data_IF_237359506709
#
_entry.id   IF_237359506709
#
_cell.length_a   1.000
_cell.length_b   1.000
_cell.length_c   1.000
_cell.angle_alpha   90.00
_cell.angle_beta   90.00
_cell.angle_gamma   90.00
#
_symmetry.space_group_name_H-M   'P 1'
#
loop_
_entity.id
_entity.type
_entity.pdbx_description
1 polymer ?
#
# COMPACT_ATOMS: atom_id res chain seq x y z
N UNK A 1 7.26 -3.56 29.91
CA UNK A 1 7.08 -3.21 28.00
C UNK A 1 8.29 -4.43 27.60
N UNK A 2 8.06 -4.80 26.18
CA UNK A 2 8.66 -5.09 25.75
C UNK A 2 10.34 -4.23 25.36
N UNK A 3 10.55 -2.87 25.46
CA UNK A 3 11.47 -2.04 25.63
C UNK A 3 12.34 -2.23 26.88
N UNK A 4 11.59 -2.28 27.95
CA UNK A 4 12.04 -2.53 29.08
C UNK A 4 12.89 -4.25 29.64
N UNK A 5 11.94 -4.95 29.14
CA UNK A 5 12.78 -6.81 29.25
C UNK A 5 13.01 -6.89 28.04
N UNK A 6 14.03 -6.52 26.82
CA UNK A 6 14.87 -6.81 26.04
C UNK A 6 15.74 -5.70 25.49
N UNK A 7 15.06 -4.39 25.00
CA UNK A 7 16.02 -3.73 24.46
C UNK A 7 16.83 -3.06 25.80
N UNK A 8 16.52 -2.40 26.65
CA UNK A 8 17.03 -1.68 27.83
C UNK A 8 18.04 -2.30 28.32
N UNK A 9 17.43 -3.74 28.89
CA UNK A 9 18.80 -4.46 29.60
C UNK A 9 19.84 -4.59 28.47
N UNK A 10 19.99 -4.86 27.49
CA UNK A 10 21.01 -5.32 26.56
C UNK A 10 22.10 -4.26 26.03
N UNK A 11 21.50 -2.99 25.87
CA UNK A 11 22.02 -1.72 25.38
C UNK A 11 22.32 -0.62 26.21
N UNK A 12 21.55 -0.88 27.78
CA UNK A 12 21.61 0.34 28.66
C UNK A 12 21.10 1.69 27.88
N UNK A 13 20.71 1.71 27.08
CA UNK A 13 19.50 2.60 26.32
C UNK A 13 18.13 2.62 27.08
N UNK A 14 17.69 3.59 27.63
CA UNK A 14 16.45 4.23 27.91
C UNK A 14 15.35 4.92 27.00
N UNK A 15 14.28 4.15 26.96
CA UNK A 15 13.51 4.45 25.89
C UNK A 15 12.10 5.42 26.59
N UNK A 16 11.87 6.77 26.41
CA UNK A 16 10.43 6.62 26.79
C UNK A 16 9.72 6.96 26.19
N UNK A 17 8.25 6.43 25.94
CA UNK A 17 7.19 6.07 24.98
C UNK A 17 6.35 6.74 25.14
N UNK A 18 5.83 7.90 23.98
CA UNK A 18 4.50 9.09 24.13
C UNK A 18 3.97 8.64 22.73
N UNK A 19 2.59 8.84 23.04
CA UNK A 19 1.91 8.91 22.12
C UNK A 19 1.65 10.68 21.42
N UNK A 20 1.85 10.56 20.15
CA UNK A 20 1.53 12.03 19.72
C UNK A 20 0.31 11.97 18.88
N UNK A 21 -0.30 12.88 18.91
CA UNK A 21 -1.69 13.43 17.62
C UNK A 21 -0.09 13.33 16.30
N UNK A 22 -0.57 13.03 15.05
CA UNK A 22 0.13 12.97 13.69
C UNK A 22 0.02 14.58 13.42
N UNK A 23 -1.47 15.28 13.55
CA UNK A 23 -1.44 16.74 13.11
C UNK A 23 -0.33 17.41 14.33
N UNK A 24 0.43 17.07 15.41
CA UNK A 24 0.97 17.99 16.11
C UNK A 24 2.51 17.35 15.94
N UNK A 25 2.79 16.82 15.48
CA UNK A 25 3.98 16.27 15.27
C UNK A 25 4.89 16.88 14.38
N UNK A 26 4.75 17.42 13.16
CA UNK A 26 5.56 17.97 12.74
C UNK A 26 5.86 19.39 13.08
N UNK A 27 4.76 20.23 14.16
CA UNK A 27 4.88 21.57 14.14
C UNK A 27 6.05 21.56 15.60
N UNK A 28 5.84 19.82 16.55
CA UNK A 28 6.65 19.47 17.39
C UNK A 28 7.91 19.74 17.08
N UNK A 29 8.75 18.72 15.88
CA UNK A 29 9.47 18.27 15.46
C UNK A 29 10.18 19.94 14.86
N UNK A 30 9.56 20.68 13.93
CA UNK A 30 9.91 21.94 13.61
C UNK A 30 10.59 23.00 15.11
N UNK A 31 9.26 22.79 16.24
CA UNK A 31 9.88 23.41 17.41
C UNK A 31 10.94 23.19 18.23
N UNK A 32 12.04 22.09 17.42
CA UNK A 32 13.05 21.16 18.52
C UNK A 32 12.41 20.49 19.32
N UNK A 33 10.99 19.82 19.71
CA UNK A 33 10.64 19.52 20.56
C UNK A 33 9.91 17.83 20.26
N UNK A 34 10.34 17.57 19.24
CA UNK A 34 10.01 16.27 18.69
C UNK A 34 10.78 14.91 19.38
N UNK A 35 9.91 14.04 19.20
CA UNK A 35 10.97 12.76 19.67
C UNK A 35 12.02 12.29 18.78
N UNK A 36 13.02 11.26 19.17
CA UNK A 36 13.72 11.14 18.58
C UNK A 36 13.87 10.17 17.27
N UNK A 37 12.63 9.13 17.42
CA UNK A 37 12.17 8.26 16.29
C UNK A 37 10.67 8.22 16.99
N UNK A 38 10.42 8.25 15.42
CA UNK A 38 8.27 8.14 15.41
C UNK A 38 8.60 6.39 14.69
N UNK A 39 7.49 5.49 15.38
CA UNK A 39 6.47 4.11 14.78
C UNK A 39 5.38 4.81 14.27
N UNK A 40 4.96 4.06 13.29
CA UNK A 40 4.07 3.86 12.43
C UNK A 40 3.56 5.03 12.05
N UNK A 41 4.46 5.67 11.47
CA UNK A 41 4.24 7.12 10.67
C UNK A 41 3.69 6.85 9.36
N UNK A 42 3.21 7.31 8.51
CA UNK A 42 2.18 6.96 7.28
C UNK A 42 3.49 6.82 6.16
N UNK A 43 2.77 6.42 5.18
CA UNK A 43 4.23 5.84 3.97
C UNK A 43 5.23 7.19 3.46
N UNK A 44 4.05 8.52 3.22
CA UNK A 44 4.02 9.49 2.61
C UNK A 44 5.09 10.51 3.69
N UNK A 45 5.19 10.18 5.14
CA UNK A 45 6.10 10.76 5.84
C UNK A 45 7.35 10.81 6.12
N UNK A 46 8.04 10.10 5.72
CA UNK A 46 9.47 10.12 6.17
C UNK A 46 10.13 10.86 4.61
N UNK A 47 9.92 10.80 3.46
CA UNK A 47 10.32 11.99 2.58
C UNK A 47 10.10 12.81 2.47
N UNK A 48 8.39 13.30 2.66
CA UNK A 48 8.16 14.91 3.05
C UNK A 48 8.81 15.57 4.54
N UNK A 49 9.48 14.54 5.50
CA UNK A 49 9.97 14.94 6.44
C UNK A 49 11.02 15.35 5.91
N UNK A 50 11.90 14.68 5.66
CA UNK A 50 13.37 14.73 4.42
C UNK A 50 13.75 16.24 3.65
N UNK A 51 12.64 16.14 2.88
CA UNK A 51 12.26 17.28 2.11
C UNK A 51 12.87 18.75 2.85
N UNK A 52 11.94 18.73 4.06
CA UNK A 52 11.88 19.56 5.20
C UNK A 52 12.94 19.89 5.75
N UNK A 53 14.03 18.73 5.81
CA UNK A 53 15.45 18.92 6.80
C UNK A 53 14.81 18.32 7.91
N UNK A 54 13.64 17.86 8.34
CA UNK A 54 13.04 16.87 9.73
C UNK A 54 13.45 15.99 9.88
N UNK A 55 14.03 14.76 8.66
CA UNK A 55 14.38 13.44 8.90
C UNK A 55 15.88 13.22 8.54
N UNK A 56 16.27 12.40 9.45
CA UNK A 56 17.56 11.35 9.61
C UNK A 56 18.21 10.65 8.19
N UNK A 57 18.75 10.98 7.23
CA UNK A 57 19.14 10.19 5.94
C UNK A 57 19.94 8.93 7.17
N UNK A 58 19.18 7.66 6.43
CA UNK A 58 19.46 6.40 7.07
C UNK A 58 20.67 5.97 6.33
N UNK A 59 20.58 5.82 5.04
CA UNK A 59 21.95 5.79 4.53
C UNK A 59 23.49 6.38 4.87
N UNK A 60 23.43 7.11 5.87
CA UNK A 60 24.62 6.94 6.56
C UNK A 60 25.15 6.28 7.64
N UNK A 61 23.86 5.08 7.90
CA UNK A 61 24.74 3.75 8.53
C UNK A 61 25.38 2.44 7.95
N UNK A 62 25.98 2.22 8.35
CA UNK A 62 26.79 1.20 7.04
C UNK A 62 26.04 -0.02 7.46
N UNK A 63 25.34 -0.08 8.41
CA UNK A 63 24.35 -1.90 8.44
C UNK A 63 23.12 -1.47 8.05
N UNK A 64 22.68 -0.27 6.95
CA UNK A 64 21.53 -0.37 6.53
C UNK A 64 20.68 -1.09 5.75
N UNK A 65 21.93 -1.65 5.17
CA UNK A 65 21.57 -2.86 4.07
C UNK A 65 21.31 -4.12 4.63
N UNK A 66 21.94 -4.60 6.03
CA UNK A 66 21.54 -5.81 6.22
C UNK A 66 20.39 -5.61 6.98
N UNK A 67 20.01 -4.80 7.13
CA UNK A 67 18.85 -4.13 8.08
C UNK A 67 17.51 -4.47 6.59
N UNK A 68 17.89 -3.91 5.65
CA UNK A 68 16.72 -3.34 4.63
C UNK A 68 16.44 -5.19 3.84
N UNK A 69 17.58 -5.91 3.72
CA UNK A 69 18.14 -7.34 3.46
C UNK A 69 16.41 -8.42 3.99
N UNK A 70 15.90 -7.75 5.15
CA UNK A 70 14.50 -8.25 5.75
C UNK A 70 13.73 -7.95 5.05
N UNK A 71 13.50 -7.08 3.79
CA UNK A 71 12.14 -6.41 2.80
C UNK A 71 12.35 -6.44 2.12
N UNK A 72 10.98 -6.63 1.14
CA UNK A 72 10.75 -6.33 -0.39
C UNK A 72 11.53 -5.10 -0.62
N UNK A 73 12.14 -4.70 -1.55
CA UNK A 73 12.40 -3.57 -2.40
C UNK A 73 11.33 -2.83 -2.45
N UNK A 74 10.16 -3.60 -2.92
CA UNK A 74 8.85 -2.58 -3.21
C UNK A 74 8.11 -1.76 -1.46
N UNK A 75 8.43 -3.05 -0.39
CA UNK A 75 8.17 -2.26 0.82
C UNK A 75 8.82 -0.84 1.28
N UNK A 76 10.31 -0.86 0.80
CA UNK A 76 11.08 0.45 1.67
C UNK A 76 11.48 2.06 0.24
N UNK A 77 10.51 1.62 -1.43
CA UNK A 77 10.56 2.96 -2.16
C UNK A 77 10.20 4.07 -2.25
N UNK A 78 8.37 4.13 -1.51
CA UNK A 78 7.86 5.15 -0.99
C UNK A 78 8.46 5.91 0.12
N UNK A 79 9.76 5.37 0.83
CA UNK A 79 10.74 6.31 1.74
C UNK A 79 12.14 6.36 1.22
N UNK A 80 12.52 6.15 0.11
CA UNK A 80 13.95 6.51 -1.28
C UNK A 80 13.35 7.89 -1.60
N UNK A 81 14.38 8.85 -1.35
CA UNK A 81 14.49 10.05 -1.63
C UNK A 81 15.49 9.95 -2.65
N UNK A 82 15.82 9.78 -4.06
CA UNK A 82 17.29 9.78 -4.90
C UNK A 82 17.72 8.33 -4.17
N UNK A 83 19.16 8.02 -3.79
CA UNK A 83 19.98 7.31 -3.21
C UNK A 83 19.69 7.36 -1.34
N UNK A 84 19.08 7.63 -1.47
CA UNK A 84 18.83 7.86 0.55
C UNK A 84 17.53 7.23 0.86
N UNK A 85 17.60 6.77 2.04
CA UNK A 85 16.14 6.45 2.15
C UNK A 85 16.37 6.94 4.19
N UNK A 86 15.01 7.09 4.15
CA UNK A 86 14.61 8.02 5.57
C UNK A 86 13.16 7.49 6.09
N UNK A 87 13.15 5.76 5.54
CA UNK A 87 12.52 5.26 6.96
C UNK A 87 12.50 3.74 6.50
N UNK A 88 12.26 3.10 7.74
CA UNK A 88 12.40 1.52 7.91
C UNK A 88 10.93 1.05 7.55
N UNK A 89 10.53 0.10 6.98
CA UNK A 89 9.11 -0.32 6.76
C UNK A 89 8.75 -0.99 8.01
N UNK A 90 7.21 -0.85 8.49
CA UNK A 90 6.95 -1.36 9.87
C UNK A 90 5.73 -2.56 9.75
N UNK A 91 4.77 -2.32 8.78
CA UNK A 91 3.83 -2.53 8.37
C UNK A 91 3.92 -2.43 6.52
N UNK A 92 2.89 -3.77 5.94
CA UNK A 92 2.81 -3.09 4.82
C UNK A 92 0.90 -3.88 4.36
N UNK A 93 0.83 -3.68 3.37
CA UNK A 93 -0.64 -3.87 2.97
C UNK A 93 -0.76 -4.21 1.02
N UNK A 94 -1.24 -5.33 0.75
CA UNK A 94 -1.19 -5.31 -0.58
C UNK A 94 -2.56 -5.85 -1.03
N UNK A 95 -3.19 -6.64 -1.91
CA UNK A 95 -4.45 -6.90 -1.82
C UNK A 95 -4.15 -8.47 -2.80
N UNK A 96 -5.27 -9.29 -2.59
CA UNK A 96 -5.60 -10.80 -3.06
C UNK A 96 -6.52 -10.66 -3.30
N UNK A 97 -7.08 -12.36 -4.34
CA UNK A 97 -8.16 -12.39 -4.57
C UNK A 97 -9.06 -13.18 -3.85
N UNK A 98 -10.52 -12.27 -2.65
CA UNK A 98 -11.01 -13.87 -2.45
C UNK A 98 -12.26 -14.07 -3.42
N UNK A 99 -12.79 -15.66 -3.10
CA UNK A 99 -13.68 -15.92 -3.71
C UNK A 99 -14.28 -16.95 -2.98
N UNK A 100 -15.75 -17.17 -3.12
CA UNK A 100 -16.48 -18.08 -2.80
C UNK A 100 -16.46 -19.70 -3.40
N UNK A 101 -15.66 -20.51 -3.20
CA UNK A 101 -15.99 -21.78 -3.69
C UNK A 101 -17.35 -22.21 -4.03
N UNK A 102 -18.30 -22.77 -3.24
CA UNK A 102 -19.38 -23.02 -2.89
C UNK A 102 -20.57 -22.24 -4.03
N UNK A 103 -20.49 -21.52 -4.12
CA UNK A 103 -20.72 -20.21 -5.19
C UNK A 103 -20.40 -20.21 -6.22
N UNK A 104 -18.96 -20.21 -7.05
CA UNK A 104 -17.88 -20.53 -8.03
C UNK A 104 -18.68 -21.58 -9.16
N UNK A 105 -18.98 -23.11 -8.04
CA UNK A 105 -18.99 -24.41 -7.96
C UNK A 105 -20.31 -24.62 -8.84
N UNK A 106 -21.10 -23.32 -7.96
CA UNK A 106 -22.88 -23.60 -8.22
C UNK A 106 -23.25 -22.40 -9.32
N UNK A 107 -22.28 -22.00 -9.54
CA UNK A 107 -22.59 -20.99 -10.92
C UNK A 107 -21.81 -22.00 -12.45
N UNK A 108 -21.08 -22.65 -11.90
CA UNK A 108 -20.24 -23.37 -12.95
C UNK A 108 -18.64 -22.37 -13.35
N UNK A 109 -18.52 -21.80 -12.37
CA UNK A 109 -17.42 -20.51 -12.96
C UNK A 109 -16.17 -21.31 -12.03
N UNK A 110 -15.16 -20.73 -12.88
CA UNK A 110 -13.67 -21.29 -12.93
C UNK A 110 -13.15 -19.90 -12.25
N UNK A 111 -11.92 -20.06 -10.88
CA UNK A 111 -10.89 -19.06 -10.47
C UNK A 111 -10.75 -17.96 -11.66
N UNK A 112 -10.75 -16.93 -11.63
CA UNK A 112 -10.28 -16.30 -12.95
C UNK A 112 -8.62 -15.66 -12.83
N UNK A 113 -7.88 -15.83 -13.94
CA UNK A 113 -6.31 -15.86 -13.62
C UNK A 113 -6.21 -14.38 -14.34
N UNK A 114 -6.80 -13.44 -15.32
CA UNK A 114 -7.28 -12.36 -15.65
C UNK A 114 -7.85 -11.35 -15.45
N UNK A 115 -7.63 -10.15 -15.77
CA UNK A 115 -8.78 -9.24 -15.78
C UNK A 115 -9.98 -9.84 -16.57
N UNK A 116 -9.34 -9.75 -18.29
CA UNK A 116 -10.39 -10.47 -19.22
C UNK A 116 -11.21 -11.53 -18.96
N UNK A 117 -10.72 -12.58 -17.71
CA UNK A 117 -11.67 -13.55 -17.50
C UNK A 117 -12.38 -13.43 -16.49
N UNK A 118 -11.85 -12.53 -15.42
CA UNK A 118 -13.10 -11.79 -14.62
C UNK A 118 -14.08 -10.77 -14.91
N UNK A 119 -14.31 -10.36 -16.08
CA UNK A 119 -14.71 -9.66 -16.70
C UNK A 119 -16.02 -10.17 -17.45
N UNK A 120 -15.32 -11.68 -18.55
CA UNK A 120 -16.01 -12.69 -18.84
C UNK A 120 -16.90 -13.16 -18.02
N UNK A 121 -16.48 -13.50 -16.69
CA UNK A 121 -18.06 -14.14 -15.91
C UNK A 121 -18.88 -13.15 -15.22
N UNK A 122 -18.20 -11.77 -15.54
CA UNK A 122 -19.77 -10.54 -14.77
C UNK A 122 -21.32 -10.94 -15.67
N UNK A 123 -21.68 -10.92 -16.59
CA UNK A 123 -22.83 -11.72 -17.53
C UNK A 123 -23.59 -13.25 -16.42
N UNK A 124 -22.73 -13.98 -16.05
CA UNK A 124 -23.23 -14.90 -15.18
C UNK A 124 -23.23 -14.48 -13.39
N UNK A 125 -22.41 -14.19 -13.18
CA UNK A 125 -22.70 -13.31 -11.99
C UNK A 125 -23.54 -12.31 -11.52
N UNK A 126 -23.84 -11.32 -12.29
CA UNK A 126 -25.01 -10.53 -12.61
C UNK A 126 -26.48 -10.26 -13.29
N UNK A 127 -26.66 -11.89 -13.35
CA UNK A 127 -27.65 -12.32 -13.98
C UNK A 127 -28.45 -13.23 -12.81
N UNK A 128 -27.48 -13.86 -11.67
CA UNK A 128 -27.68 -14.33 -10.82
C UNK A 128 -27.97 -13.52 -9.50
N UNK A 129 -28.07 -11.89 -9.68
CA UNK A 129 -28.07 -10.86 -9.00
C UNK A 129 -26.90 -10.85 -7.53
N UNK A 130 -25.88 -11.06 -8.03
CA UNK A 130 -24.57 -10.94 -7.61
C UNK A 130 -23.50 -9.73 -8.42
N UNK A 131 -22.69 -9.61 -7.62
CA UNK A 131 -21.82 -8.62 -8.18
C UNK A 131 -20.07 -9.10 -7.61
N UNK A 132 -19.42 -8.44 -7.97
CA UNK A 132 -17.72 -8.37 -7.53
C UNK A 132 -17.32 -7.11 -6.75
N UNK A 133 -16.56 -6.95 -5.63
CA UNK A 133 -15.94 -6.41 -5.26
C UNK A 133 -14.33 -5.81 -5.62
N UNK A 134 -14.44 -4.40 -6.42
CA UNK A 134 -13.26 -4.25 -6.86
C UNK A 134 -12.37 -2.77 -5.94
N UNK A 135 -11.43 -2.47 -5.52
CA UNK A 135 -11.23 -1.45 -4.68
C UNK A 135 -11.24 -0.47 -5.56
N UNK A 136 -12.09 1.00 -5.03
CA UNK A 136 -12.62 1.87 -5.48
C UNK A 136 -12.63 3.43 -4.71
N UNK A 137 -11.82 4.05 -5.52
CA UNK A 137 -11.74 5.78 -4.58
C UNK A 137 -12.76 6.64 -4.76
N UNK A 138 -13.92 6.09 -5.23
CA UNK A 138 -14.86 6.80 -5.97
C UNK A 138 -16.43 7.18 -4.84
N UNK A 139 -16.36 5.80 -4.11
CA UNK A 139 -17.77 5.75 -3.36
C UNK A 139 -17.37 6.12 -1.91
N UNK A 140 -15.95 6.33 -1.55
CA UNK A 140 -15.38 6.53 -0.26
C UNK A 140 -16.29 7.99 0.36
N UNK A 141 -17.22 7.76 0.95
CA UNK A 141 -17.65 9.10 1.67
C UNK A 141 -15.83 9.47 2.80
N UNK A 142 -14.82 9.05 2.70
CA UNK A 142 -13.54 9.30 3.17
C UNK A 142 -13.82 10.55 2.08
N UNK A 143 -14.38 11.78 3.34
CA UNK A 143 -14.16 12.80 2.78
C UNK A 143 -12.38 13.18 3.01
N UNK A 144 -12.39 14.84 2.24
CA UNK A 144 -11.31 14.62 2.09
C UNK A 144 -9.86 15.43 2.88
N UNK A 145 -10.33 14.66 4.20
CA UNK A 145 -9.21 14.99 5.36
C UNK A 145 -8.31 13.45 4.89
N UNK A 146 -8.62 12.40 4.20
CA UNK A 146 -7.77 11.30 4.50
C UNK A 146 -6.40 11.91 3.55
N UNK A 147 -5.28 11.31 3.15
CA UNK A 147 -3.86 11.49 2.76
C UNK A 147 -4.28 11.52 1.29
N UNK A 148 -3.70 12.77 0.91
CA UNK A 148 -3.53 12.96 -1.02
C UNK A 148 -2.52 12.30 -1.22
N UNK A 149 -1.31 11.76 -1.01
CA UNK A 149 -0.48 10.86 -1.38
C UNK A 149 -0.47 10.20 -1.83
N UNK A 150 -0.36 9.53 -2.90
CA UNK A 150 -0.03 7.91 -4.06
C UNK A 150 -0.04 6.97 -2.80
N UNK A 151 1.28 6.93 -1.93
CA UNK A 151 1.71 6.23 -0.86
C UNK A 151 1.11 5.50 0.08
N UNK A 152 -0.21 6.77 0.53
CA UNK A 152 -0.80 6.62 1.90
C UNK A 152 -2.14 6.10 1.30
N UNK A 153 -2.20 5.92 -0.39
CA UNK A 153 -3.22 4.96 -0.24
C UNK A 153 -4.74 5.07 -0.02
N UNK A 154 -5.25 6.38 0.50
CA UNK A 154 -6.20 6.52 1.18
C UNK A 154 -6.86 7.76 -0.05
N UNK A 155 -8.17 7.78 -0.60
CA UNK A 155 -8.96 6.68 -1.11
C UNK A 155 -7.99 5.43 -2.01
N UNK A 156 -8.69 4.44 -1.78
CA UNK A 156 -8.18 2.94 -2.35
C UNK A 156 -8.31 3.20 -3.81
N UNK A 157 -6.89 3.60 -4.28
CA UNK A 157 -6.39 3.50 -5.43
C UNK A 157 -5.45 2.53 -6.18
N UNK A 158 -5.47 1.64 -5.26
CA UNK A 158 -4.67 0.40 -5.56
C UNK A 158 -4.89 -0.72 -6.61
N UNK A 159 -6.71 -0.79 -7.21
CA UNK A 159 -6.67 -0.97 -8.28
C UNK A 159 -6.32 -0.55 -9.55
N UNK A 160 -6.07 0.84 -9.57
CA UNK A 160 -5.30 1.87 -10.12
C UNK A 160 -4.22 1.85 -10.85
N UNK A 161 -3.41 1.82 -9.94
CA UNK A 161 -1.87 1.28 -9.59
C UNK A 161 -1.44 -0.07 -10.11
N UNK A 162 -2.30 -0.76 -9.62
CA UNK A 162 -2.04 -2.37 -10.21
C UNK A 162 -2.14 -2.44 -11.79
N UNK A 163 -3.23 -2.20 -12.63
CA UNK A 163 -3.45 -1.88 -14.02
C UNK A 163 -2.62 -0.87 -14.78
N UNK A 164 -2.01 0.12 -13.93
CA UNK A 164 -1.08 1.12 -14.75
C UNK A 164 0.63 0.13 -14.60
N UNK A 165 0.63 -0.56 -13.38
CA UNK A 165 2.37 -1.33 -13.57
C UNK A 165 2.15 -2.82 -14.26
N UNK A 166 0.80 -3.81 -14.46
CA UNK A 166 0.57 -4.93 -14.86
C UNK A 166 0.87 -3.92 -16.51
N UNK A 167 0.72 -3.06 -17.06
CA UNK A 167 0.61 -2.06 -18.84
C UNK A 167 1.44 -1.88 -18.53
N UNK A 168 2.78 -1.59 -18.06
CA UNK A 168 4.17 -1.06 -17.96
C UNK A 168 4.48 0.16 -17.77
N UNK A 169 3.10 0.80 -17.27
CA UNK A 169 3.17 2.24 -16.91
C UNK A 169 4.17 3.00 -15.40
N UNK A 170 4.24 3.98 -15.45
CA UNK A 170 4.60 4.55 -14.41
C UNK A 170 3.52 5.72 -13.65
N UNK A 171 4.29 5.59 -12.41
CA UNK A 171 3.23 7.02 -11.65
C UNK A 171 4.33 8.40 -12.71
N UNK A 172 5.86 8.35 -11.97
CA UNK A 172 6.42 9.89 -12.25
C UNK A 172 7.87 9.21 -13.85
N UNK A 173 8.14 9.92 -14.10
CA UNK A 173 9.63 9.95 -15.08
C UNK A 173 10.30 9.61 -13.88
N UNK A 174 11.64 9.07 -14.83
CA UNK A 174 12.89 9.16 -13.67
C UNK A 174 13.40 9.92 -12.97
N UNK A 175 13.53 11.03 -13.72
CA UNK A 175 14.04 12.25 -12.79
C UNK A 175 12.70 12.81 -11.57
N UNK A 176 11.77 12.51 -11.60
CA UNK A 176 10.57 12.56 -10.37
C UNK A 176 10.53 14.52 -10.68
N UNK A 177 10.42 14.75 -12.05
CA UNK A 177 9.96 15.99 -12.52
C UNK A 177 8.74 16.17 -13.12
N UNK A 178 7.90 14.88 -13.52
CA UNK A 178 7.10 15.49 -13.39
C UNK A 178 5.91 14.07 -13.78
N UNK A 179 4.87 13.58 -13.67
CA UNK A 179 3.89 12.61 -14.05
C UNK A 179 3.99 11.81 -15.12
N UNK A 180 3.21 10.31 -15.35
CA UNK A 180 3.44 9.74 -16.22
C UNK A 180 2.28 9.09 -16.55
N UNK A 181 1.33 9.44 -16.25
CA UNK A 181 0.25 8.54 -15.70
C UNK A 181 -0.91 9.32 -17.01
N UNK A 182 -0.17 10.16 -17.77
CA UNK A 182 -0.39 10.02 -19.04
C UNK A 182 -0.15 9.88 -20.58
N UNK A 183 0.84 8.62 -20.43
CA UNK A 183 1.37 7.93 -20.85
C UNK A 183 0.25 6.87 -21.65
N UNK A 184 0.52 6.16 -22.66
CA UNK A 184 -0.78 5.34 -23.48
C UNK A 184 -0.77 4.00 -22.17
N UNK A 185 -0.27 3.49 -21.43
CA UNK A 185 -0.36 2.74 -20.58
C UNK A 185 -1.11 4.01 -19.41
N UNK A 186 -0.67 4.49 -18.87
CA UNK A 186 -1.53 5.31 -17.67
C UNK A 186 -3.16 5.44 -18.45
N UNK A 187 -3.58 5.94 -19.42
CA UNK A 187 -4.32 6.66 -19.97
C UNK A 187 -5.46 5.16 -20.07
N UNK A 188 -4.70 3.79 -20.50
CA UNK A 188 -5.30 2.55 -20.75
C UNK A 188 -6.01 2.31 -19.65
N UNK A 189 -4.86 2.26 -18.12
CA UNK A 189 -5.25 1.64 -17.14
C UNK A 189 -6.50 2.15 -16.36
N UNK A 190 -6.53 3.44 -16.58
CA UNK A 190 -7.22 4.64 -16.26
C UNK A 190 -8.95 4.52 -16.95
N UNK A 191 -8.95 4.40 -17.82
CA UNK A 191 -9.94 3.76 -18.92
C UNK A 191 -10.42 2.32 -18.36
N UNK A 192 -9.95 1.64 -18.77
CA UNK A 192 -9.78 -0.03 -18.30
C UNK A 192 -10.66 -0.12 -16.52
N UNK A 193 -9.76 1.19 -15.95
CA UNK A 193 -10.22 1.33 -14.22
C UNK A 193 -11.73 1.67 -14.34
N UNK A 194 -11.99 2.24 -14.38
CA UNK A 194 -13.35 3.50 -14.24
C UNK A 194 -14.29 2.65 -15.33
N UNK A 195 -14.69 1.77 -16.64
CA UNK A 195 -15.12 1.19 -16.69
C UNK A 195 -15.74 -0.23 -15.82
N UNK A 196 -14.67 -0.81 -15.27
CA UNK A 196 -15.58 -1.42 -14.13
C UNK A 196 -17.06 -0.82 -13.38
N UNK A 197 -16.83 0.31 -13.24
CA UNK A 197 -17.94 1.25 -12.37
C UNK A 197 -19.14 1.41 -13.88
N UNK A 198 -18.60 2.23 -14.91
CA UNK A 198 -19.57 2.64 -15.82
C UNK A 198 -19.91 1.95 -16.88
N UNK A 199 -19.63 0.95 -16.88
CA UNK A 199 -19.80 0.11 -17.84
C UNK A 199 -20.00 -1.80 -17.59
N UNK A 200 -19.82 -1.96 -16.71
CA UNK A 200 -19.82 -3.72 -16.04
C UNK A 200 -20.46 -3.54 -14.72
N UNK A 201 -21.01 -2.12 -14.05
CA UNK A 201 -21.97 -2.08 -13.10
C UNK A 201 -21.46 -2.32 -11.74
N UNK A 202 -19.92 -2.88 -11.63
CA UNK A 202 -19.60 -2.80 -10.07
C UNK A 202 -20.01 -2.09 -9.19
N UNK A 203 -20.33 -1.84 -7.82
CA UNK A 203 -20.33 -0.88 -7.19
C UNK A 203 -19.63 -0.41 -6.58
N UNK A 204 -19.95 1.65 -6.65
CA UNK A 204 -19.00 2.39 -5.52
C UNK A 204 -18.46 2.13 -3.92
N UNK A 205 -19.82 1.57 -4.10
CA UNK A 205 -19.87 1.87 -2.41
C UNK A 205 -20.29 0.43 -2.02
N UNK A 206 -19.53 -0.50 -1.05
CA UNK A 206 -20.06 -1.33 -0.33
C UNK A 206 -19.43 -2.44 0.65
N UNK A 207 -20.25 -3.05 1.27
CA UNK A 207 -19.46 -3.51 2.57
C UNK A 207 -19.10 -4.75 1.98
N UNK A 208 -17.86 -5.18 1.60
CA UNK A 208 -17.19 -6.25 1.27
C UNK A 208 -17.13 -7.62 2.44
N UNK A 209 -17.06 -7.41 3.56
CA UNK A 209 -17.36 -8.98 4.64
C UNK A 209 -18.41 -9.00 4.47
N UNK A 210 -19.41 -8.13 4.36
CA UNK A 210 -20.71 -8.51 4.60
C UNK A 210 -21.48 -9.50 3.48
N UNK A 211 -21.33 -8.90 2.06
CA UNK A 211 -21.58 -9.37 0.63
C UNK A 211 -20.80 -10.50 0.64
N UNK A 212 -19.61 -11.12 1.16
CA UNK A 212 -19.17 -11.77 0.60
C UNK A 212 -19.65 -13.19 1.79
N UNK A 213 -19.85 -12.75 2.79
CA UNK A 213 -20.65 -13.39 3.37
C UNK A 213 -22.02 -14.22 3.16
N UNK A 214 -22.52 -13.25 2.91
CA UNK A 214 -24.48 -13.51 2.37
C UNK A 214 -23.72 -14.01 0.84
N UNK A 215 -22.72 -14.05 0.57
CA UNK A 215 -22.12 -14.77 -1.15
C UNK A 215 -22.59 -14.09 -2.47
N UNK A 216 -23.29 -12.64 -1.98
CA UNK A 216 -23.72 -11.68 -2.71
C UNK A 216 -22.57 -10.72 -3.60
N UNK A 217 -21.13 -11.10 -3.09
CA UNK A 217 -20.31 -10.81 -3.71
C UNK A 217 -19.16 -11.89 -3.38
N UNK A 218 -19.51 -12.57 -4.38
CA UNK A 218 -18.46 -13.89 -4.74
C UNK A 218 -17.22 -14.24 -4.37
N UNK A 219 -16.71 -12.92 -5.54
CA UNK A 219 -14.95 -12.32 -5.50
C UNK A 219 -15.03 -10.97 -5.44
N UNK A 220 -13.90 -10.86 -4.91
CA UNK A 220 -13.20 -9.67 -4.66
C UNK A 220 -11.82 -9.17 -4.23
N UNK A 221 -11.35 -8.35 -5.06
CA UNK A 221 -10.21 -8.04 -4.85
C UNK A 221 -10.13 -7.13 -3.46
N UNK A 222 -9.21 -7.16 -2.32
CA UNK A 222 -9.38 -6.58 -1.35
C UNK A 222 -7.61 -7.06 -0.44
N UNK A 223 -8.01 -5.89 0.77
CA UNK A 223 -6.33 -6.22 1.63
C UNK A 223 -6.28 -8.12 2.18
N UNK A 224 -5.30 -8.40 2.03
CA UNK A 224 -5.38 -9.94 2.58
C UNK A 224 -5.62 -9.56 4.19
N UNK A 225 -5.33 -9.41 4.40
CA UNK A 225 -5.62 -8.30 5.91
C UNK A 225 -7.26 -8.85 6.51
N UNK A 226 -8.12 -8.82 5.46
CA UNK A 226 -9.40 -9.17 5.49
C UNK A 226 -9.65 -10.84 5.75
N UNK A 227 -8.81 -11.69 5.26
CA UNK A 227 -8.68 -12.95 5.76
C UNK A 227 -9.40 -13.03 7.43
N UNK A 228 -7.96 -12.34 8.35
CA UNK A 228 -8.10 -12.81 9.74
C UNK A 228 -10.10 -12.05 9.91
N UNK A 229 -10.15 -10.92 9.03
CA UNK A 229 -11.72 -10.66 9.51
C UNK A 229 -13.18 -11.49 9.07
N UNK A 230 -12.23 -12.23 8.41
CA UNK A 230 -13.86 -13.02 7.86
C UNK A 230 -13.40 -14.75 8.65
N UNK A 231 -12.62 -14.86 9.11
CA UNK A 231 -12.36 -15.94 9.98
C UNK A 231 -13.16 -15.65 11.48
N UNK A 232 -12.85 -14.24 11.71
CA UNK A 232 -13.61 -14.28 12.95
C UNK A 232 -15.15 -13.82 13.26
N UNK A 233 -15.40 -12.82 12.15
CA UNK A 233 -16.76 -12.35 11.77
C UNK A 233 -17.60 -13.39 11.31
N UNK A 234 -17.37 -14.11 10.67
CA UNK A 234 -18.01 -15.08 9.44
C UNK A 234 -17.78 -16.57 9.46
N UNK A 235 -18.26 -17.29 11.05
CA UNK A 235 -17.32 -18.31 11.16
C UNK A 235 -18.54 -19.18 10.26
N UNK A 236 -19.93 -19.24 9.92
CA UNK A 236 -20.90 -20.03 9.09
C UNK A 236 -20.34 -20.68 7.70
N UNK A 237 -19.23 -19.44 6.95
CA UNK A 237 -18.88 -19.66 5.92
C UNK A 237 -17.50 -19.94 5.86
N UNK A 238 -16.89 -20.70 6.96
CA UNK A 238 -15.48 -21.67 7.11
C UNK A 238 -15.64 -22.37 6.28
N UNK A 239 -14.47 -22.58 5.69
CA UNK A 239 -14.01 -23.45 4.56
C UNK A 239 -14.87 -23.48 3.36
N UNK A 240 -15.80 -22.41 2.66
CA UNK A 240 -16.46 -22.19 2.16
C UNK A 240 -15.89 -21.38 0.67
N UNK A 241 -14.44 -20.48 1.10
CA UNK A 241 -13.82 -19.61 0.61
C UNK A 241 -12.66 -20.02 1.16
N UNK A 242 -11.93 -19.25 0.07
CA UNK A 242 -10.21 -19.15 0.02
C UNK A 242 -10.32 -17.71 -0.99
N UNK A 243 -8.62 -17.44 -0.92
CA UNK A 243 -7.77 -16.32 -1.12
C UNK A 243 -6.76 -16.88 -2.48
N UNK A 244 -6.54 -16.14 -3.23
CA UNK A 244 -5.58 -16.20 -4.39
C UNK A 244 -4.79 -14.96 -4.90
N UNK A 245 -3.67 -15.22 -5.73
CA UNK A 245 -2.95 -14.05 -6.07
C UNK A 245 -3.98 -12.98 -7.26
N UNK A 246 -4.22 -11.92 -7.28
CA UNK A 246 -4.83 -11.03 -8.09
C UNK A 246 -5.00 -11.69 -9.32
N UNK A 247 -5.95 -11.48 -9.93
CA UNK A 247 -5.76 -11.12 -11.94
C UNK A 247 -4.58 -10.66 -12.40
N UNK A 248 -3.99 -10.61 -13.43
CA UNK A 248 -3.25 -10.48 -14.05
C UNK A 248 -3.62 -9.97 -15.53
N UNK A 249 -2.61 -9.29 -16.28
CA UNK A 249 -2.67 -8.69 -17.33
C UNK A 249 -1.41 -9.85 -18.08
N UNK A 250 -1.79 -10.25 -19.43
CA UNK A 250 -1.14 -11.32 -20.07
C UNK A 250 0.40 -10.62 -20.91
N UNK A 251 1.24 -10.61 -20.51
CA UNK A 251 2.08 -10.04 -20.82
C UNK A 251 3.63 -11.03 -21.32
N UNK A 252 3.75 -10.34 -22.57
CA UNK A 252 5.38 -10.73 -23.23
C UNK A 252 6.66 -10.15 -22.80
N UNK A 253 7.70 -11.00 -22.54
CA UNK A 253 9.04 -10.45 -22.39
C UNK A 253 9.41 -10.17 -23.91
N UNK A 254 10.60 -9.73 -23.19
CA UNK A 254 11.71 -9.38 -24.54
C UNK A 254 12.70 -10.70 -24.91
N UNK A 255 12.24 -11.97 -24.37
CA UNK A 255 12.66 -13.18 -25.42
C UNK A 255 11.48 -14.05 -25.86
N UNK A 256 10.18 -13.03 -26.19
CA UNK A 256 9.13 -14.04 -26.92
C UNK A 256 8.15 -14.88 -25.71
N UNK A 257 8.38 -14.87 -24.27
CA UNK A 257 7.77 -15.32 -23.26
C UNK A 257 6.69 -15.05 -22.75
N UNK A 258 5.21 -15.82 -23.05
CA UNK A 258 4.29 -14.84 -22.61
C UNK A 258 4.19 -15.53 -20.84
N UNK A 259 3.72 -14.17 -20.03
CA UNK A 259 3.61 -14.83 -18.61
C UNK A 259 2.36 -13.77 -18.42
N UNK A 260 1.71 -13.64 -16.93
CA UNK A 260 1.02 -12.87 -16.10
C UNK A 260 1.42 -12.32 -15.70
N UNK A 261 1.55 -10.80 -15.44
CA UNK A 261 1.84 -10.19 -14.78
C UNK A 261 0.74 -9.25 -13.43
N UNK A 262 1.20 -9.86 -12.46
CA UNK A 262 0.13 -9.66 -11.35
C UNK A 262 0.73 -8.75 -10.30
N UNK A 263 1.28 -7.41 -10.89
CA UNK A 263 1.92 -6.55 -10.37
C UNK A 263 0.49 -6.01 -9.42
N UNK A 264 1.23 -5.50 -8.22
CA UNK A 264 -0.01 -5.32 -7.37
C UNK A 264 0.80 -4.13 -6.39
N UNK A 265 0.16 -2.63 -6.23
CA UNK A 265 0.66 -1.90 -5.08
C UNK A 265 0.30 -2.12 -4.20
N UNK A 266 1.86 -1.90 -3.15
CA UNK A 266 2.28 -2.37 -1.80
C UNK A 266 2.14 -0.79 -1.10
N UNK A 267 1.38 -0.24 0.09
CA UNK A 267 1.83 0.51 0.92
C UNK A 267 1.82 -0.28 2.70
N UNK A 268 1.92 0.37 3.66
CA UNK A 268 2.20 0.76 4.81
C UNK A 268 2.60 1.73 5.64
N UNK A 269 3.12 1.51 6.77
CA UNK A 269 3.84 2.20 7.78
C UNK A 269 5.25 2.14 7.91
N UNK A 270 6.04 3.06 8.23
CA UNK A 270 7.48 3.08 8.66
C UNK A 270 7.74 3.67 9.92
N UNK A 271 9.21 3.58 10.24
CA UNK A 271 9.63 4.13 11.00
C UNK A 271 10.96 5.05 10.53
N UNK A 272 11.06 6.27 11.37
CA UNK A 272 11.41 6.86 10.89
C UNK A 272 12.63 7.69 12.36
N UNK A 273 13.83 8.12 12.11
CA UNK A 273 14.22 8.75 12.54
C UNK A 273 14.08 10.82 12.35
N UNK A 274 13.85 11.69 13.58
CA UNK A 274 14.18 13.03 13.50
C UNK A 274 15.37 13.23 13.40
N UNK A 275 15.44 14.23 12.61
CA UNK A 275 16.80 15.38 12.65
C UNK A 275 17.56 15.72 13.94
N UNK A 276 18.81 15.40 14.30
CA UNK A 276 19.66 15.70 15.18
C UNK A 276 20.52 15.99 15.09
N UNK A 277 21.45 16.97 15.64
CA UNK A 277 23.08 17.58 15.81
C UNK A 277 23.62 16.52 16.89
N UNK A 278 23.09 16.06 17.31
CA UNK A 278 23.62 15.12 18.33
C UNK A 278 23.99 13.91 18.26
N UNK A 279 25.08 13.32 17.96
CA UNK A 279 25.62 12.22 17.72
C UNK A 279 25.13 11.23 18.23
N UNK A 280 25.46 11.43 19.56
CA UNK A 280 25.28 9.93 20.82
C UNK A 280 23.55 10.00 20.33
N UNK A 281 22.95 10.63 20.24
CA UNK A 281 21.40 10.73 20.02
C UNK A 281 21.24 9.61 19.03
N UNK A 282 21.52 10.14 17.93
CA UNK A 282 21.61 9.66 16.51
C UNK A 282 21.48 7.96 16.58
N UNK A 283 22.81 7.83 17.11
CA UNK A 283 23.58 6.78 17.41
C UNK A 283 22.32 5.41 18.23
N UNK A 284 22.23 6.17 19.24
CA UNK A 284 21.29 5.30 19.72
C UNK A 284 19.67 5.48 19.18
N UNK A 285 19.46 5.91 18.52
CA UNK A 285 18.04 6.13 17.81
C UNK A 285 18.25 5.06 16.70
N UNK A 286 19.12 5.04 16.00
CA UNK A 286 19.42 4.00 15.18
C UNK A 286 19.86 2.17 15.84
N UNK A 287 20.16 2.69 17.26
CA UNK A 287 19.71 1.04 17.86
C UNK A 287 18.85 0.70 18.05
N UNK A 288 18.08 1.62 18.56
CA UNK A 288 16.40 1.60 19.11
C UNK A 288 15.61 0.91 17.70
N UNK A 289 15.50 1.65 16.28
CA UNK A 289 14.93 1.22 15.36
C UNK A 289 15.56 0.01 14.90
N UNK A 290 16.72 -0.91 14.56
CA UNK A 290 17.18 -1.96 14.28
C UNK A 290 16.57 -3.13 15.45
N UNK A 291 16.89 -2.89 16.43
CA UNK A 291 16.11 -3.59 17.82
C UNK A 291 14.37 -4.11 16.99
N UNK A 292 13.70 -2.35 16.62
CA UNK A 292 11.98 -2.67 16.31
C UNK A 292 11.69 -3.48 15.07
N UNK A 293 12.98 -2.89 14.17
CA UNK A 293 12.64 -3.88 12.92
C UNK A 293 13.56 -5.25 13.08
N UNK A 294 14.03 -5.60 14.20
CA UNK A 294 14.48 -7.13 14.09
C UNK A 294 13.33 -8.47 13.66
N UNK A 295 13.81 -9.13 13.60
CA UNK A 295 12.65 -10.04 13.14
C UNK A 295 12.06 -10.85 14.20
N UNK A 296 13.08 -10.98 15.14
CA UNK A 296 12.39 -11.60 16.58
C UNK A 296 11.59 -10.95 17.30
N UNK A 297 12.07 -9.03 17.50
CA UNK A 297 11.14 -7.91 18.05
C UNK A 297 9.80 -8.19 17.40
N UNK A 298 9.88 -8.24 15.85
CA UNK A 298 8.09 -8.32 15.19
C UNK A 298 7.81 -9.65 15.09
N UNK A 299 8.08 -10.76 15.52
CA UNK A 299 7.57 -11.95 15.89
C UNK A 299 6.70 -11.43 17.34
N UNK A 300 7.52 -11.46 18.59
CA UNK A 300 6.98 -11.20 19.99
C UNK A 300 5.54 -9.95 19.77
N UNK A 301 6.02 -8.99 19.32
CA UNK A 301 5.18 -7.72 19.18
C UNK A 301 3.79 -8.11 18.29
N UNK A 302 3.98 -8.91 17.02
CA UNK A 302 2.53 -9.50 16.53
C UNK A 302 2.49 -10.53 17.31
N UNK A 303 2.60 -11.92 17.78
CA UNK A 303 1.65 -12.43 18.78
C UNK A 303 1.28 -12.04 20.19
N UNK A 304 2.00 -11.37 20.48
CA UNK A 304 1.27 -10.44 22.07
C UNK A 304 0.23 -9.61 21.32
N UNK A 305 0.55 -8.95 20.47
CA UNK A 305 -0.97 -8.04 20.20
C UNK A 305 -2.08 -9.22 19.92
N UNK A 306 -1.89 -10.31 19.31
CA UNK A 306 -2.99 -11.07 18.26
C UNK A 306 -3.43 -11.86 19.27
N UNK A 307 -2.57 -12.06 20.71
CA UNK A 307 -3.31 -12.63 22.11
C UNK A 307 -3.94 -11.29 22.46
N UNK A 308 -3.41 -10.44 22.47
CA UNK A 308 -4.56 -9.09 23.84
C UNK A 308 -5.67 -9.26 22.75
N UNK A 309 -5.79 -9.32 21.88
CA UNK A 309 -6.55 -8.56 20.65
C UNK A 309 -7.46 -9.06 19.74
N UNK A 310 -7.00 -10.82 19.98
CA UNK A 310 -7.55 -11.71 18.94
C UNK A 310 -7.08 -11.92 17.36
N UNK A 311 -7.26 -12.87 16.68
CA UNK A 311 -6.95 -13.38 15.28
C UNK A 311 -7.11 -12.11 14.47
N UNK A 312 -8.29 -11.14 14.26
CA UNK A 312 -8.44 -10.10 13.67
C UNK A 312 -7.34 -9.15 13.78
N UNK A 313 -6.71 -8.96 14.84
CA UNK A 313 -5.63 -7.66 15.01
C UNK A 313 -4.31 -8.51 14.68
N UNK A 314 -4.04 -9.62 14.28
CA UNK A 314 -2.75 -10.66 13.33
C UNK A 314 -2.05 -9.11 12.69
N UNK A 315 -0.53 -8.80 13.06
CA UNK A 315 -0.12 -8.22 12.53
C UNK A 315 0.71 -8.20 11.63
N UNK A 316 0.63 -7.24 10.70
CA UNK A 316 0.75 -7.26 9.14
C UNK A 316 2.21 -6.45 9.14
N UNK A 317 2.97 -7.01 9.69
CA UNK A 317 4.26 -6.69 9.80
C UNK A 317 5.30 -6.92 8.17
N UNK A 318 5.82 -5.47 8.02
CA UNK A 318 6.45 -5.63 6.57
C UNK A 318 7.99 -6.51 6.81
N UNK A 319 8.53 -6.80 8.06
CA UNK A 319 10.12 -7.69 7.31
C UNK A 319 9.16 -9.39 7.46
N UNK A 320 9.87 -9.99 6.52
CA UNK A 320 9.35 -10.93 5.71
C UNK A 320 10.21 -12.69 6.55
N UNK A 321 10.78 -12.62 7.19
CA UNK A 321 11.55 -13.21 8.04
C UNK A 321 10.72 -13.46 9.54
N UNK A 322 9.43 -12.62 9.77
CA UNK A 322 9.03 -12.31 11.07
C UNK A 322 7.49 -12.56 10.53
N UNK A 323 6.99 -12.25 9.32
CA UNK A 323 5.70 -12.74 8.71
C UNK A 323 5.59 -14.35 8.67
N UNK A 324 6.51 -14.72 8.04
CA UNK A 324 6.32 -16.18 7.77
C UNK A 324 6.13 -17.33 9.73
N UNK A 325 6.82 -16.72 10.37
CA UNK A 325 6.51 -16.70 12.17
C UNK A 325 5.23 -16.61 12.57
N UNK A 326 4.23 -15.75 12.55
CA UNK A 326 2.82 -15.52 12.54
C UNK A 326 2.51 -16.64 12.32
N UNK A 327 0.87 -16.35 12.76
CA UNK A 327 -0.13 -17.47 12.89
C UNK A 327 -0.95 -17.46 11.29
N UNK A 328 -0.15 -17.78 10.02
CA UNK A 328 -0.72 -18.38 9.05
C UNK A 328 -0.05 -19.70 8.86
N UNK A 329 -1.19 -19.66 8.11
CA UNK A 329 -0.62 -21.57 7.32
C UNK A 329 0.56 -21.74 6.00
N UNK A 330 0.96 -22.78 6.06
CA UNK A 330 1.95 -22.51 5.31
C UNK A 330 1.30 -22.19 4.00
N UNK A 331 0.02 -22.85 3.35
CA UNK A 331 -0.41 -22.91 2.37
C UNK A 331 -0.87 -20.95 1.92
N UNK A 332 -1.17 -20.25 2.85
CA UNK A 332 -1.34 -19.32 2.58
C UNK A 332 -0.32 -17.76 2.66
N UNK A 333 0.73 -18.88 3.23
CA UNK A 333 2.10 -18.34 3.03
C UNK A 333 2.57 -18.00 2.00
N UNK A 334 2.62 -19.25 1.25
CA UNK A 334 2.77 -19.26 -0.13
C UNK A 334 2.22 -18.50 -1.04
N UNK A 335 1.04 -17.94 -0.80
CA UNK A 335 0.42 -17.64 -1.58
C UNK A 335 0.34 -15.32 -1.50
N UNK A 336 1.01 -15.48 0.21
CA UNK A 336 0.97 -14.26 0.65
C UNK A 336 2.05 -13.41 0.29
N UNK A 337 3.46 -14.82 -0.09
CA UNK A 337 4.72 -14.57 -0.65
C UNK A 337 4.75 -14.14 -2.16
N UNK A 338 4.20 -14.91 -2.68
CA UNK A 338 3.95 -15.11 -4.03
C UNK A 338 3.60 -13.56 -4.47
N UNK A 339 2.45 -13.06 -4.48
CA UNK A 339 1.57 -11.62 -4.29
C UNK A 339 2.60 -11.11 -3.76
N UNK A 340 3.51 -10.81 -2.52
CA UNK A 340 4.21 -10.00 -2.11
C UNK A 340 5.38 -9.53 -2.46
N UNK A 341 5.53 -10.67 -3.58
CA UNK A 341 6.84 -10.66 -4.48
C UNK A 341 6.76 -9.61 -6.01
N UNK A 342 5.32 -9.82 -6.12
CA UNK A 342 5.06 -8.97 -7.34
C UNK A 342 4.25 -7.94 -6.98
N UNK A 343 4.49 -7.01 -5.77
CA UNK A 343 4.42 -6.07 -5.49
C UNK A 343 5.36 -4.67 -5.72
N UNK A 344 5.02 -3.76 -6.14
CA UNK A 344 5.12 -2.00 -6.82
C UNK A 344 5.00 -1.42 -5.66
N UNK A 345 6.15 -0.46 -5.22
CA UNK A 345 6.18 0.31 -4.41
C UNK A 345 6.36 1.26 -5.21
N UNK A 346 5.39 2.93 -5.29
CA UNK A 346 5.49 3.90 -5.54
C UNK A 346 6.25 5.28 -4.72
N UNK A 347 7.18 5.72 -5.12
CA UNK A 347 8.13 6.33 -4.51
C UNK A 347 7.26 7.96 -4.29
N UNK A 348 7.75 8.79 -3.16
CA UNK A 348 7.36 9.87 -3.49
C UNK A 348 8.54 10.78 -3.79
N UNK A 349 7.83 11.50 -4.12
CA UNK A 349 8.89 13.21 -5.08
C UNK A 349 8.45 14.36 -4.85
N UNK A 350 9.41 15.19 -4.69
CA UNK A 350 8.70 16.35 -4.65
C UNK A 350 7.63 17.05 -5.08
N UNK A 351 6.90 17.49 -4.42
CA UNK A 351 5.56 18.09 -5.38
C UNK A 351 4.35 16.89 -5.29
N UNK A 352 4.83 15.54 -5.40
CA UNK A 352 3.57 14.33 -5.60
C UNK A 352 3.11 14.31 -4.04
N UNK A 353 2.74 15.10 -3.00
CA UNK A 353 1.80 15.02 -2.08
C UNK A 353 0.50 14.80 -2.09
N UNK A 354 0.35 15.97 -3.28
CA UNK A 354 -1.19 15.78 -3.88
C UNK A 354 -1.48 14.78 -5.16
N UNK A 355 -0.89 13.86 -5.76
CA UNK A 355 -1.12 12.78 -6.53
C UNK A 355 -2.40 12.25 -6.37
N UNK A 356 -1.84 11.72 -5.04
CA UNK A 356 -3.76 11.07 -5.39
C UNK A 356 -4.87 11.76 -4.69
N UNK A 357 -4.73 12.99 -4.34
CA UNK A 357 -5.84 13.31 -4.79
C UNK A 357 -6.40 13.95 -6.06
N UNK A 358 -5.05 14.12 -7.08
CA UNK A 358 -6.19 14.47 -7.89
C UNK A 358 -6.65 13.48 -8.55
N UNK A 359 -5.76 12.18 -8.73
CA UNK A 359 -6.47 10.74 -9.64
C UNK A 359 -7.88 10.81 -8.79
N UNK A 360 -7.47 10.78 -7.63
CA UNK A 360 -9.31 10.52 -6.92
C UNK A 360 -10.52 11.21 -7.74
N UNK A 361 -10.37 12.83 -7.93
CA UNK A 361 -10.80 13.92 -8.28
C UNK A 361 -11.00 13.31 -9.84
N UNK A 362 -10.03 12.62 -10.51
CA UNK A 362 -10.17 12.36 -12.01
C UNK A 362 -11.40 11.16 -12.30
N UNK A 363 -11.20 10.12 -11.09
CA UNK A 363 -11.56 8.70 -11.09
C UNK A 363 -13.28 9.22 -11.03
N UNK A 364 -13.60 10.37 -9.70
CA UNK A 364 -15.00 10.67 -9.34
C UNK A 364 -15.71 11.47 -10.25
N UNK A 365 -14.73 12.31 -11.13
CA UNK A 365 -15.59 12.86 -12.52
C UNK A 365 -15.83 12.31 -12.95
N UNK A 366 -14.96 11.13 -13.83
CA UNK A 366 -15.83 10.01 -15.27
C UNK A 366 -16.93 9.45 -14.80
N UNK A 367 -16.63 8.82 -12.72
CA UNK A 367 -18.17 7.88 -12.66
C UNK A 367 -19.28 8.60 -12.46
N UNK A 368 -18.53 9.80 -11.84
CA UNK A 368 -19.77 10.58 -11.14
C UNK A 368 -20.66 11.63 -12.52
N UNK A 369 -19.95 12.72 -13.24
CA UNK A 369 -20.34 12.95 -13.89
C UNK A 369 -19.98 12.74 -15.35
N UNK A 370 -19.49 11.28 -15.89
CA UNK A 370 -19.65 10.54 -16.83
C UNK A 370 -18.26 11.43 -18.01
N UNK A 371 -18.09 11.97 -17.69
CA UNK A 371 -16.71 12.58 -18.49
C UNK A 371 -15.75 11.64 -19.26
N UNK A 372 -15.48 12.28 -20.17
CA UNK A 372 -14.31 11.43 -21.07
C UNK A 372 -12.85 10.62 -20.04
N UNK A 373 -13.06 9.85 -20.31
CA UNK A 373 -11.69 9.05 -19.18
C UNK A 373 -10.31 9.84 -19.63
N UNK A 374 -10.24 9.37 -21.43
CA UNK A 374 -8.76 9.93 -21.69
C UNK A 374 -8.45 11.38 -21.22
N UNK A 375 -9.61 12.37 -21.62
CA UNK A 375 -9.30 13.53 -21.71
C UNK A 375 -9.25 14.16 -19.92
N UNK A 376 -10.07 13.46 -19.22
CA UNK A 376 -9.84 13.50 -17.66
C UNK A 376 -8.57 13.59 -17.36
N UNK A 377 -7.58 12.16 -17.14
CA UNK A 377 -6.47 12.01 -16.65
C UNK A 377 -5.75 12.68 -17.44
N UNK A 378 -5.48 13.16 -18.47
CA UNK A 378 -4.54 13.89 -19.37
C UNK A 378 -4.78 15.39 -18.90
N UNK A 379 -5.72 15.83 -18.28
CA UNK A 379 -6.26 17.23 -17.89
C UNK A 379 -5.67 16.99 -16.51
N UNK A 380 -5.92 15.97 -15.54
CA UNK A 380 -5.01 16.14 -14.00
C UNK A 380 -3.87 15.83 -14.34
N UNK A 381 -3.15 15.49 -15.28
CA UNK A 381 -1.67 15.07 -15.49
C UNK A 381 -1.09 16.48 -15.58
N UNK A 382 -1.55 17.24 -15.69
CA UNK A 382 -1.31 18.67 -15.94
C UNK A 382 -1.10 19.05 -14.57
N UNK A 383 -2.44 18.84 -14.06
CA UNK A 383 -2.48 19.75 -12.17
C UNK A 383 -1.31 18.92 -11.72
N UNK A 384 -1.35 17.53 -11.53
CA UNK A 384 -0.35 17.18 -10.73
C UNK A 384 0.71 17.54 -11.26
N UNK A 385 1.68 17.97 -12.52
CA UNK A 385 2.73 18.45 -12.65
C UNK A 385 2.65 19.86 -12.52
N UNK A 386 1.79 20.58 -12.28
CA UNK A 386 1.96 21.88 -11.93
C UNK A 386 2.40 22.21 -10.40
N UNK A 387 1.94 20.89 -9.23
CA UNK A 387 2.18 21.11 -7.95
C UNK A 387 3.72 20.46 -7.90
N UNK A 388 3.79 19.58 -8.93
CA UNK A 388 5.43 18.74 -8.53
C UNK A 388 6.70 19.98 -9.14
N UNK A 389 6.19 20.69 -10.19
CA UNK A 389 7.26 21.94 -11.08
C UNK A 389 7.35 23.07 -9.84
N UNK A 390 5.76 23.72 -9.19
CA UNK A 390 5.81 24.46 -7.82
C UNK A 390 7.10 24.36 -6.67
N UNK A 391 6.68 22.80 -6.56
CA UNK A 391 7.36 22.42 -5.32
C UNK A 391 8.60 22.01 -5.46
N UNK A 392 9.45 22.00 -6.40
CA UNK A 392 10.56 21.81 -7.35
C UNK A 392 11.36 23.04 -7.21
N UNK A 393 10.70 23.87 -7.77
CA UNK A 393 11.10 25.70 -7.86
C UNK A 393 11.56 26.36 -6.20
N UNK A 394 10.17 25.85 -5.12
CA UNK A 394 10.26 25.73 -3.34
C UNK A 394 11.72 25.22 -3.35
N UNK A 395 11.84 24.69 -3.60
CA UNK A 395 12.66 23.42 -3.25
C UNK A 395 14.87 23.98 -3.37
N UNK A 396 14.45 24.49 -4.70
CA UNK A 396 15.61 24.97 -5.71
C UNK A 396 15.97 23.80 -5.94
N UNK A 397 15.45 22.50 -7.02
CA UNK A 397 15.53 21.63 -7.57
C UNK A 397 15.47 21.79 -8.41
N UNK A 398 16.09 21.46 -10.23
CA UNK A 398 15.86 21.50 -11.17
C UNK A 398 14.47 21.15 -11.88
N UNK A 399 13.98 21.84 -12.98
CA UNK A 399 12.52 21.41 -13.54
C UNK A 399 12.84 21.43 -15.07
N UNK A 400 10.99 20.38 -15.28
CA UNK A 400 11.66 20.12 -17.04
C UNK A 400 11.51 21.22 -17.58
#
# INVERSE_FOLDING_TARGET
SMVDDTFTPDTGIKVNVEIVAADALLNAVVAGRGPNVVLSVGADQPVNYALRNAAEDLSQFSDLQDVLSHYTASSYEQYRLDDHIYGIPETQNFNVMFYRKDVLEELGLEIPNTWQELIEMLPTIQGNNMTIAIPTAAGSSATASASTSVASNAPDLSMYFSLLYQYGGDMYNEAGTRTVVNSEAGVQAFDDYVRYFNDYGTPTIYDFVSRFRSGEMPIGIASYSIYNTLMVSAPEIRGLWDFTLIPGTETTDGNGRTYIDRSDFITGSATMMVKTEDEQLRNNSWEFMKWWADADTQVRFGREIEALLGSSARYATANKDAFVQLAWSADDIAVLNDQWDQTVGIREVPGGYYTGRHITNAIRKVINEKDDPRETIIDYSIKIDEEITKKRIEFGLPVD
#
